data_IF_484122647304
#
_entry.id   IF_484122647304
#
_cell.length_a   1.000
_cell.length_b   1.000
_cell.length_c   1.000
_cell.angle_alpha   90.00
_cell.angle_beta   90.00
_cell.angle_gamma   90.00
#
_symmetry.space_group_name_H-M   'P 1'
#
loop_
_entity.id
_entity.type
_entity.pdbx_description
1 polymer ?
#
# COMPACT_ATOMS: atom_id res chain seq x y z
N UNK A 1 6.87 15.70 -12.32
CA UNK A 1 5.73 16.66 -12.62
C UNK A 1 5.29 17.85 -11.66
N UNK A 2 6.46 19.02 -11.88
CA UNK A 2 6.05 20.40 -10.97
C UNK A 2 4.29 20.75 -10.90
N UNK A 3 3.95 21.24 -10.03
CA UNK A 3 2.86 21.84 -9.54
C UNK A 3 3.10 23.13 -10.43
N UNK A 4 2.19 23.53 -10.87
CA UNK A 4 2.01 24.77 -11.62
C UNK A 4 2.38 26.13 -10.54
N UNK A 5 2.44 25.82 -9.17
CA UNK A 5 2.59 27.34 -7.91
C UNK A 5 3.38 26.56 -6.99
N UNK A 6 4.23 27.12 -6.78
CA UNK A 6 5.11 27.12 -5.63
C UNK A 6 7.13 27.18 -6.23
N UNK A 7 7.87 26.67 -5.86
CA UNK A 7 9.36 26.91 -5.75
C UNK A 7 9.66 25.90 -6.53
N UNK A 8 10.75 26.38 -7.68
CA UNK A 8 11.44 25.44 -8.95
C UNK A 8 11.88 24.62 -8.21
N UNK A 9 12.46 24.02 -8.72
CA UNK A 9 13.44 22.74 -7.78
C UNK A 9 14.64 23.24 -7.88
N UNK A 10 15.07 23.77 -9.28
CA UNK A 10 15.89 23.78 -9.37
C UNK A 10 17.05 25.16 -9.31
N UNK A 11 16.13 26.41 -9.52
CA UNK A 11 16.31 27.57 -9.37
C UNK A 11 15.86 28.55 -8.28
N UNK A 12 14.84 27.55 -7.46
CA UNK A 12 14.43 28.28 -5.83
C UNK A 12 13.72 29.70 -6.67
N UNK A 13 13.39 29.85 -7.64
CA UNK A 13 12.03 30.69 -8.55
C UNK A 13 10.94 30.67 -7.64
N UNK A 14 9.95 31.50 -7.04
CA UNK A 14 8.69 31.01 -6.67
C UNK A 14 7.83 31.42 -7.93
N UNK A 15 6.66 30.99 -8.31
CA UNK A 15 5.78 31.13 -8.74
C UNK A 15 4.34 31.09 -8.37
N UNK A 16 3.81 32.07 -8.71
CA UNK A 16 2.24 32.05 -8.26
C UNK A 16 2.00 32.00 -6.72
N UNK A 17 2.98 32.39 -5.83
CA UNK A 17 3.18 32.01 -4.71
C UNK A 17 2.13 33.33 -3.59
N UNK A 18 1.76 34.71 -4.38
CA UNK A 18 1.23 35.78 -3.83
C UNK A 18 1.61 36.15 -2.36
N UNK A 19 2.36 35.59 -2.13
CA UNK A 19 3.41 35.85 -0.94
C UNK A 19 2.80 35.45 0.50
N UNK A 20 2.22 34.21 0.38
CA UNK A 20 1.67 33.46 1.37
C UNK A 20 2.94 32.09 1.39
N UNK A 21 2.94 31.58 2.76
CA UNK A 21 4.13 30.54 2.63
C UNK A 21 3.42 29.02 2.60
N UNK A 22 2.35 29.46 2.41
CA UNK A 22 1.27 27.92 2.22
C UNK A 22 1.58 27.72 0.98
N UNK A 23 1.90 28.58 -0.12
CA UNK A 23 1.84 28.26 -1.73
C UNK A 23 3.05 27.87 -2.23
N UNK A 24 4.00 28.64 -1.11
CA UNK A 24 5.32 28.28 -1.15
C UNK A 24 6.19 26.76 -1.72
N UNK A 25 5.24 25.54 -0.98
CA UNK A 25 5.89 24.22 -1.06
C UNK A 25 4.85 23.60 -2.12
N UNK A 26 3.94 24.66 -2.80
CA UNK A 26 3.28 24.59 -4.39
C UNK A 26 2.03 23.88 -4.02
N UNK A 27 1.31 24.08 -4.31
CA UNK A 27 0.23 22.96 -4.59
C UNK A 27 0.42 21.30 -5.02
N UNK A 28 0.12 21.26 -3.24
CA UNK A 28 0.52 19.60 -3.15
C UNK A 28 -0.66 18.53 -4.03
N UNK A 29 0.05 17.83 -4.90
CA UNK A 29 -1.27 17.37 -5.77
C UNK A 29 -1.86 15.76 -5.33
N UNK A 30 -0.95 15.75 -3.88
CA UNK A 30 -0.91 14.82 -3.18
C UNK A 30 -2.35 13.83 -2.98
N UNK A 31 -2.79 14.87 -2.17
CA UNK A 31 -4.31 14.80 -1.49
C UNK A 31 -5.18 14.40 -2.91
N UNK A 32 -5.04 15.61 -3.96
CA UNK A 32 -6.19 15.49 -5.07
C UNK A 32 -5.84 13.67 -5.88
N UNK A 33 -4.63 13.45 -5.77
CA UNK A 33 -4.78 12.16 -6.28
C UNK A 33 -5.47 11.19 -6.05
N UNK A 34 -4.72 11.23 -4.27
CA UNK A 34 -5.52 10.42 -3.44
C UNK A 34 -6.86 10.22 -3.50
N UNK A 35 -7.47 11.37 -3.55
CA UNK A 35 -9.51 11.77 -3.82
C UNK A 35 -9.68 11.13 -5.10
N UNK A 36 -9.08 11.12 -6.32
CA UNK A 36 -9.61 10.82 -7.36
C UNK A 36 -9.31 9.49 -7.68
N UNK A 37 -8.46 8.78 -7.10
CA UNK A 37 -8.42 7.69 -7.87
C UNK A 37 -9.19 6.57 -7.33
N UNK A 38 -9.97 6.62 -5.66
CA UNK A 38 -10.72 5.56 -5.81
C UNK A 38 -12.14 5.99 -6.62
N UNK A 39 -12.46 7.35 -6.37
CA UNK A 39 -13.58 7.55 -6.90
C UNK A 39 -13.73 6.55 -8.21
N UNK A 40 -12.91 6.86 -9.28
CA UNK A 40 -12.86 6.66 -10.31
C UNK A 40 -12.91 5.03 -10.87
N UNK A 41 -12.14 4.26 -9.93
CA UNK A 41 -12.29 3.23 -9.41
C UNK A 41 -13.95 2.46 -8.70
N UNK A 42 -14.60 3.82 -7.98
CA UNK A 42 -15.79 2.69 -7.54
C UNK A 42 -16.60 3.15 -8.52
N UNK A 43 -16.84 4.30 -9.76
CA UNK A 43 -17.52 4.79 -10.42
C UNK A 43 -17.45 3.53 -11.80
N UNK A 44 -16.53 3.08 -11.97
CA UNK A 44 -16.08 1.82 -12.93
C UNK A 44 -16.56 0.21 -12.35
N UNK A 45 -16.69 0.62 -10.88
CA UNK A 45 -16.78 -0.77 -10.50
C UNK A 45 -18.55 -0.67 -10.04
N UNK A 46 -19.24 0.43 -9.93
CA UNK A 46 -20.46 0.37 -9.92
C UNK A 46 -21.22 0.07 -11.37
N UNK A 47 -20.66 0.71 -12.59
CA UNK A 47 -21.32 0.48 -13.74
C UNK A 47 -20.84 -1.09 -13.89
N UNK A 48 -19.71 -1.85 -13.70
CA UNK A 48 -19.73 -3.16 -14.29
C UNK A 48 -20.32 -4.36 -12.72
N UNK A 49 -20.75 -3.87 -11.57
CA UNK A 49 -20.84 -4.94 -10.92
C UNK A 49 -22.14 -4.64 -10.56
N UNK A 50 -22.92 -3.49 -10.38
CA UNK A 50 -24.14 -3.85 -10.45
C UNK A 50 -25.22 -4.06 -11.38
N UNK A 51 -24.56 -4.81 -12.18
CA UNK A 51 -25.53 -5.26 -13.08
C UNK A 51 -25.29 -6.50 -13.27
N UNK A 52 -24.67 -7.30 -12.46
CA UNK A 52 -24.16 -8.60 -12.58
C UNK A 52 -23.79 -9.07 -11.17
N UNK A 53 -24.22 -8.35 -10.10
CA UNK A 53 -24.13 -9.54 -9.27
C UNK A 53 -25.18 -10.27 -8.42
N UNK A 54 -25.48 -11.62 -8.83
CA UNK A 54 -25.91 -13.03 -8.20
C UNK A 54 -25.04 -12.71 -6.76
N UNK A 55 -25.63 -12.68 -5.78
CA UNK A 55 -24.85 -13.16 -4.49
C UNK A 55 -25.33 -14.64 -4.56
N UNK A 56 -24.11 -15.76 -5.27
CA UNK A 56 -24.40 -16.70 -4.31
C UNK A 56 -23.82 -17.21 -3.28
N UNK A 57 -24.30 -17.11 -2.56
CA UNK A 57 -23.99 -17.32 -1.19
C UNK A 57 -23.35 -18.61 -0.80
N UNK A 58 -23.36 -19.91 -1.41
CA UNK A 58 -22.66 -21.09 -1.31
C UNK A 58 -21.08 -20.86 -1.63
N UNK A 59 -20.59 -19.83 -2.11
CA UNK A 59 -19.18 -20.74 -2.94
C UNK A 59 -17.95 -20.29 -2.32
N UNK A 60 -17.96 -20.06 -0.39
CA UNK A 60 -17.13 -20.20 0.49
C UNK A 60 -16.00 -21.31 0.05
N UNK A 61 -16.90 -22.23 -0.27
CA UNK A 61 -15.90 -23.68 -0.34
C UNK A 61 -14.76 -23.77 -1.60
N UNK A 62 -15.30 -23.23 -2.63
CA UNK A 62 -14.53 -22.08 -3.89
C UNK A 62 -13.36 -21.38 -3.82
N UNK A 63 -13.81 -20.58 -2.67
CA UNK A 63 -12.57 -19.45 -2.36
C UNK A 63 -11.16 -20.32 -1.57
N UNK A 64 -11.50 -21.94 -0.38
CA UNK A 64 -10.52 -22.37 0.00
C UNK A 64 -9.97 -23.75 -1.32
N UNK A 65 -10.94 -24.37 -1.84
CA UNK A 65 -10.45 -25.45 -2.96
C UNK A 65 -9.60 -24.37 -4.36
N UNK A 66 -9.65 -23.30 -4.66
CA UNK A 66 -9.40 -22.98 -5.53
C UNK A 66 -7.69 -22.51 -5.27
N UNK A 67 -7.07 -22.35 -4.36
CA UNK A 67 -5.82 -22.14 -4.31
C UNK A 67 -4.87 -23.21 -4.11
N UNK A 68 -5.27 -24.43 -3.64
CA UNK A 68 -4.95 -25.64 -3.76
C UNK A 68 -4.43 -26.19 -5.48
N UNK A 69 -5.38 -26.16 -5.94
CA UNK A 69 -5.72 -26.53 -7.60
C UNK A 69 -4.52 -25.78 -8.43
N UNK A 70 -4.28 -24.54 -7.81
CA UNK A 70 -3.58 -23.54 -8.54
C UNK A 70 -2.27 -23.28 -7.46
N UNK A 71 -1.83 -24.29 -6.59
CA UNK A 71 -0.74 -23.88 -5.64
C UNK A 71 0.51 -23.72 -6.66
N UNK A 72 1.07 -23.92 -8.13
CA UNK A 72 2.34 -23.56 -8.69
C UNK A 72 2.31 -22.76 -9.06
N UNK A 73 0.89 -21.84 -10.04
CA UNK A 73 0.70 -20.23 -9.92
C UNK A 73 1.03 -19.53 -8.93
N UNK A 74 0.72 -19.93 -7.62
CA UNK A 74 0.47 -18.93 -6.64
C UNK A 74 1.88 -18.86 -5.83
N UNK A 75 3.07 -19.79 -5.97
CA UNK A 75 4.52 -19.57 -5.77
C UNK A 75 5.00 -18.88 -6.88
N UNK A 76 4.77 -19.09 -7.86
CA UNK A 76 5.23 -17.84 -9.14
C UNK A 76 4.96 -16.64 -9.03
N UNK A 77 3.74 -16.55 -8.26
CA UNK A 77 3.13 -14.69 -8.49
C UNK A 77 3.63 -14.40 -6.74
N UNK A 78 3.82 -14.87 -6.16
CA UNK A 78 4.55 -14.28 -4.82
C UNK A 78 5.62 -14.39 -5.04
N UNK A 79 6.56 -15.85 -5.86
CA UNK A 79 7.91 -15.02 -6.12
C UNK A 79 8.43 -13.65 -6.51
N UNK A 80 7.16 -13.51 -7.43
CA UNK A 80 7.34 -12.33 -8.61
C UNK A 80 6.87 -11.23 -7.55
N UNK A 81 6.19 -11.08 -6.71
CA UNK A 81 5.70 -10.30 -5.93
C UNK A 81 6.74 -9.55 -4.81
N UNK A 82 7.63 -10.68 -4.57
CA UNK A 82 8.83 -10.61 -3.52
C UNK A 82 10.14 -10.27 -4.03
N UNK A 83 10.25 -10.17 -5.24
CA UNK A 83 11.03 -9.89 -6.30
C UNK A 83 11.02 -8.49 -6.70
N UNK A 84 9.78 -8.28 -6.81
CA UNK A 84 9.49 -6.79 -6.86
C UNK A 84 9.15 -6.21 -5.46
N UNK A 85 9.02 -6.42 -4.44
CA UNK A 85 9.20 -6.07 -3.05
C UNK A 85 10.54 -5.49 -2.94
N UNK A 86 11.53 -6.60 -3.47
CA UNK A 86 12.44 -6.17 -2.74
C UNK A 86 13.58 -5.01 -3.69
N UNK A 87 13.05 -4.52 -4.99
CA UNK A 87 13.42 -3.13 -5.79
C UNK A 87 12.70 -2.17 -4.84
N UNK A 88 13.27 -1.22 -4.80
CA UNK A 88 13.23 -0.03 -4.17
C UNK A 88 13.11 1.10 -4.89
N UNK A 89 12.26 1.86 -5.21
CA UNK A 89 11.31 2.65 -6.13
C UNK A 89 10.29 2.34 -6.83
N UNK A 90 9.96 1.13 -6.93
CA UNK A 90 8.60 1.10 -7.67
C UNK A 90 7.63 0.57 -7.11
N UNK A 91 6.55 0.92 -7.45
CA UNK A 91 4.90 0.89 -6.61
C UNK A 91 4.56 -0.26 -6.95
N UNK A 92 3.94 -0.66 -5.80
CA UNK A 92 3.14 -2.22 -5.30
C UNK A 92 2.25 -2.75 -6.56
N UNK A 93 1.45 -1.41 -6.55
CA UNK A 93 0.39 -1.93 -8.24
C UNK A 93 1.54 -2.62 -9.20
N UNK A 94 2.66 -2.31 -9.73
CA UNK A 94 3.24 -3.14 -11.01
C UNK A 94 3.77 -4.59 -10.27
N UNK A 95 3.55 -4.64 -9.58
CA UNK A 95 3.24 -6.25 -8.83
C UNK A 95 1.89 -6.94 -8.95
N UNK A 96 1.06 -6.05 -8.80
CA UNK A 96 -0.72 -6.67 -9.28
C UNK A 96 -0.53 -6.83 -11.08
N UNK A 97 -0.35 -5.59 -11.28
CA UNK A 97 -0.35 -5.22 -12.74
C UNK A 97 0.79 -6.53 -13.72
N UNK A 98 1.66 -6.78 -13.45
CA UNK A 98 2.99 -7.79 -13.82
C UNK A 98 2.82 -9.41 -13.39
N UNK A 99 2.00 -9.56 -12.07
CA UNK A 99 1.61 -10.96 -11.73
C UNK A 99 -0.01 -11.12 -12.45
N UNK A 100 -0.81 -10.36 -13.00
CA UNK A 100 -1.93 -10.11 -14.13
C UNK A 100 -1.66 -10.88 -15.28
N UNK A 101 -0.80 -9.88 -15.67
CA UNK A 101 0.26 -10.50 -17.31
C UNK A 101 0.11 -11.70 -17.35
N UNK A 102 1.07 -11.58 -16.11
CA UNK A 102 1.89 -13.46 -16.00
C UNK A 102 0.60 -14.76 -15.70
N UNK A 103 -0.35 -14.42 -14.89
CA UNK A 103 -1.35 -15.20 -14.70
C UNK A 103 -2.03 -15.20 -16.47
N UNK A 104 -2.05 -14.46 -17.38
CA UNK A 104 -2.81 -14.07 -18.66
C UNK A 104 -1.82 -14.99 -19.39
N UNK A 105 -0.49 -14.70 -19.48
CA UNK A 105 0.09 -15.69 -20.39
C UNK A 105 0.57 -17.05 -20.35
N UNK A 106 0.41 -17.44 -19.24
CA UNK A 106 0.44 -19.01 -18.49
C UNK A 106 -0.59 -19.85 -18.78
N UNK A 107 -2.00 -19.07 -18.99
CA UNK A 107 -3.32 -19.57 -18.39
C UNK A 107 -3.36 -20.53 -19.93
N UNK A 108 -4.05 -21.49 -20.28
CA UNK A 108 -4.49 -22.01 -21.69
C UNK A 108 -5.96 -21.08 -22.25
N UNK A 109 -6.00 -20.65 -21.69
CA UNK A 109 -7.76 -19.33 -21.64
C UNK A 109 -7.52 -18.16 -21.35
N UNK A 110 -6.38 -17.85 -22.20
CA UNK A 110 -6.61 -16.03 -21.66
C UNK A 110 -7.73 -14.79 -21.87
N UNK A 111 -8.32 -15.65 -22.55
CA UNK A 111 -9.55 -15.12 -23.63
C UNK A 111 -10.41 -14.73 -22.61
N UNK A 112 -10.67 -15.44 -21.13
CA UNK A 112 -11.16 -15.52 -20.16
C UNK A 112 -10.99 -14.26 -18.96
N UNK A 113 -9.74 -13.79 -19.63
CA UNK A 113 -9.17 -12.80 -18.21
C UNK A 113 -10.22 -11.50 -18.68
N UNK A 114 -10.79 -11.05 -17.50
CA UNK A 114 -11.47 -9.79 -18.34
C UNK A 114 -12.86 -10.13 -17.94
N UNK A 115 -13.34 -11.83 -17.97
CA UNK A 115 -14.69 -11.72 -17.82
C UNK A 115 -15.24 -12.58 -16.22
N UNK A 116 -14.19 -12.07 -15.43
CA UNK A 116 -14.75 -13.03 -13.76
C UNK A 116 -13.63 -14.10 -14.08
N UNK A 117 -12.59 -14.20 -14.00
CA UNK A 117 -11.70 -15.33 -13.81
C UNK A 117 -11.18 -15.72 -12.29
N UNK A 118 -11.51 -16.51 -11.91
CA UNK A 118 -10.58 -16.64 -10.39
C UNK A 118 -9.17 -16.38 -10.14
N UNK A 119 -8.12 -16.29 -11.46
CA UNK A 119 -6.79 -16.41 -11.50
C UNK A 119 -6.39 -15.33 -11.91
N UNK A 120 -7.27 -14.50 -12.54
CA UNK A 120 -7.38 -13.23 -12.85
C UNK A 120 -7.47 -12.13 -11.68
N UNK A 121 -8.09 -12.61 -10.51
CA UNK A 121 -8.15 -11.95 -8.95
C UNK A 121 -6.98 -12.36 -7.94
N UNK A 122 -6.83 -13.46 -8.11
CA UNK A 122 -5.99 -14.55 -7.35
C UNK A 122 -4.17 -14.13 -7.61
N UNK A 123 -3.49 -13.82 -8.57
CA UNK A 123 -2.70 -13.52 -8.93
C UNK A 123 -1.90 -12.38 -8.59
N UNK A 124 -3.10 -10.91 -8.93
CA UNK A 124 -2.83 -9.94 -8.21
C UNK A 124 -2.58 -9.73 -6.70
N UNK A 125 -3.77 -10.03 -6.31
CA UNK A 125 -3.83 -10.14 -4.75
C UNK A 125 -2.58 -11.10 -3.74
N UNK A 126 -2.30 -12.07 -4.94
CA UNK A 126 -1.27 -12.79 -4.30
C UNK A 126 0.51 -11.87 -4.46
N UNK A 127 0.31 -11.67 -5.63
CA UNK A 127 1.75 -10.82 -5.94
C UNK A 127 2.31 -9.51 -4.45
N UNK A 128 0.39 -8.51 -4.91
CA UNK A 128 0.56 -7.50 -3.41
C UNK A 128 1.01 -7.89 -2.31
N UNK A 129 0.33 -8.66 -2.00
CA UNK A 129 0.42 -9.34 -0.26
C UNK A 129 1.74 -9.53 -0.25
N UNK A 130 2.71 -10.65 -1.49
CA UNK A 130 4.02 -11.12 -1.21
C UNK A 130 4.79 -9.87 -1.42
N UNK A 131 4.32 -8.69 -1.85
CA UNK A 131 5.56 -7.57 -2.30
C UNK A 131 6.22 -6.98 -0.76
N UNK A 132 5.22 -7.21 0.18
CA UNK A 132 5.11 -6.78 1.44
C UNK A 132 6.27 -7.16 2.63
N UNK A 133 6.28 -8.75 2.23
CA UNK A 133 7.42 -9.67 2.66
C UNK A 133 8.69 -9.40 2.16
N UNK A 134 9.10 -8.98 1.09
CA UNK A 134 10.01 -8.70 0.30
C UNK A 134 10.65 -7.29 0.84
N UNK A 135 9.89 -6.43 0.86
CA UNK A 135 10.04 -4.78 1.37
C UNK A 135 10.84 -4.46 2.85
N UNK A 136 10.33 -6.00 3.59
CA UNK A 136 10.50 -5.86 5.14
C UNK A 136 11.48 -6.93 4.88
N UNK A 137 12.32 -7.43 4.40
CA UNK A 137 13.35 -8.24 4.12
C UNK A 137 14.38 -7.09 3.50
N UNK A 138 14.15 -6.12 2.51
CA UNK A 138 15.03 -4.94 2.54
C UNK A 138 15.45 -3.95 3.40
N UNK A 139 14.35 -3.97 3.81
CA UNK A 139 14.41 -2.87 5.26
C UNK A 139 15.41 -3.71 6.29
N UNK A 140 15.50 -4.73 6.75
CA UNK A 140 16.05 -5.62 7.92
C UNK A 140 17.30 -5.97 7.06
N UNK A 141 18.11 -6.05 5.72
CA UNK A 141 19.12 -5.68 5.40
C UNK A 141 19.67 -5.22 5.02
N UNK A 142 18.69 -3.71 4.40
CA UNK A 142 19.53 -2.59 3.79
C UNK A 142 19.21 -1.65 4.43
N UNK A 143 18.18 -1.61 5.50
CA UNK A 143 18.12 -0.53 6.23
C UNK A 143 17.59 0.62 5.45
N UNK A 144 16.91 0.44 4.10
CA UNK A 144 16.52 1.23 3.40
C UNK A 144 14.43 0.86 3.43
N UNK A 145 14.06 2.13 3.80
CA UNK A 145 12.35 1.90 3.86
C UNK A 145 11.79 2.27 2.45
N UNK A 146 10.53 1.54 2.27
CA UNK A 146 10.44 1.51 0.78
C UNK A 146 9.24 2.30 0.40
N UNK A 147 7.98 1.75 2.09
CA UNK A 147 6.66 2.23 2.23
C UNK A 147 6.58 3.13 3.47
N UNK A 148 5.48 3.59 3.51
CA UNK A 148 4.88 3.91 4.83
C UNK A 148 5.45 3.00 6.04
N UNK A 149 4.16 1.93 5.86
CA UNK A 149 4.50 1.34 6.92
C UNK A 149 5.94 0.96 7.95
N UNK A 150 6.95 0.32 6.29
CA UNK A 150 8.14 -0.04 6.64
C UNK A 150 9.02 1.07 6.97
N UNK A 151 8.41 2.26 7.13
CA UNK A 151 9.16 3.54 7.98
C UNK A 151 9.12 3.37 8.89
N UNK A 152 7.58 3.12 9.43
CA UNK A 152 7.04 3.37 10.92
C UNK A 152 7.67 2.16 11.50
N UNK A 153 8.17 0.70 10.80
CA UNK A 153 8.51 -0.28 11.32
C UNK A 153 9.98 0.02 11.46
N UNK A 154 10.82 0.74 11.12
CA UNK A 154 12.22 0.96 11.02
C UNK A 154 12.22 2.27 12.25
N UNK A 155 11.50 3.07 12.45
CA UNK A 155 11.75 3.06 13.50
C UNK A 155 11.39 3.25 14.95
N UNK A 156 10.12 2.14 14.84
CA UNK A 156 10.26 0.68 15.97
C UNK A 156 11.54 0.09 16.64
N UNK A 157 12.23 -0.50 15.37
CA UNK A 157 13.74 -0.73 15.50
C UNK A 157 14.84 0.19 15.91
N UNK A 158 14.43 1.16 15.81
CA UNK A 158 15.58 2.20 16.04
C UNK A 158 15.15 2.27 17.78
N UNK A 159 13.99 2.56 17.91
CA UNK A 159 13.47 2.96 19.48
C UNK A 159 13.79 1.78 20.17
N UNK A 160 13.79 0.60 19.43
CA UNK A 160 14.61 -0.68 20.26
C UNK A 160 15.99 -1.41 20.23
N UNK A 161 16.68 -0.24 19.98
CA UNK A 161 18.07 0.30 19.59
C UNK A 161 18.31 -1.11 18.89
N UNK A 162 17.67 -1.55 18.13
CA UNK A 162 17.69 -2.99 17.22
C UNK A 162 18.47 -2.25 15.76
N UNK A 163 19.92 -2.28 15.09
CA UNK A 163 20.54 -1.60 14.09
C UNK A 163 19.79 -2.54 13.26
N UNK A 164 18.75 -2.44 11.89
CA UNK A 164 18.71 -3.54 10.88
C UNK A 164 20.50 -2.83 10.14
N UNK A 165 20.50 -3.77 9.18
CA UNK A 165 21.45 -3.85 7.81
C UNK A 165 22.02 -4.87 7.91
N UNK A 166 23.30 -4.96 7.59
CA UNK A 166 23.58 -6.29 6.76
C UNK A 166 24.26 -7.08 8.04
N UNK A 167 24.93 -6.59 8.94
CA UNK A 167 25.24 -6.96 10.30
C UNK A 167 24.01 -7.69 11.51
N UNK A 168 22.87 -7.61 10.65
CA UNK A 168 21.64 -7.74 11.98
C UNK A 168 21.66 -8.92 11.86
N UNK A 169 22.35 -10.30 10.39
CA UNK A 169 21.98 -11.87 10.63
C UNK A 169 23.08 -12.29 11.53
N UNK A 170 24.43 -11.42 11.82
CA UNK A 170 25.02 -11.80 12.70
C UNK A 170 24.96 -11.67 14.22
N UNK A 171 24.81 -10.21 14.51
CA UNK A 171 24.52 -10.37 15.84
C UNK A 171 22.78 -10.27 16.42
N UNK A 172 21.95 -10.50 15.35
CA UNK A 172 20.67 -10.84 15.69
C UNK A 172 19.74 -11.71 15.42
N UNK A 173 20.62 -12.87 15.25
CA UNK A 173 20.06 -14.28 14.51
C UNK A 173 18.93 -14.65 14.74
N UNK A 174 18.49 -14.34 16.32
CA UNK A 174 17.48 -15.05 16.74
C UNK A 174 16.09 -14.19 16.90
N UNK A 175 16.63 -12.66 16.79
CA UNK A 175 15.83 -11.51 16.50
C UNK A 175 15.10 -12.00 15.42
N UNK A 176 15.76 -12.43 14.58
CA UNK A 176 15.38 -12.88 12.84
C UNK A 176 14.29 -13.38 12.58
N UNK A 177 14.87 -15.17 12.66
CA UNK A 177 13.93 -16.25 13.27
C UNK A 177 12.28 -15.95 14.16
N UNK A 178 12.65 -15.49 15.26
CA UNK A 178 11.66 -14.63 16.51
C UNK A 178 10.61 -14.43 15.26
N UNK A 179 11.30 -12.93 14.91
CA UNK A 179 9.88 -12.14 14.17
C UNK A 179 9.75 -12.42 12.62
N UNK A 180 10.41 -13.07 11.94
CA UNK A 180 10.15 -14.46 11.12
C UNK A 180 9.23 -15.09 11.00
N UNK A 181 8.87 -15.98 12.16
CA UNK A 181 7.69 -16.72 12.08
C UNK A 181 6.83 -15.95 13.04
N UNK A 182 6.86 -14.68 13.59
CA UNK A 182 5.48 -13.76 14.13
C UNK A 182 5.20 -13.21 12.83
N UNK A 183 5.95 -12.86 11.92
CA UNK A 183 5.39 -12.51 10.52
C UNK A 183 4.34 -13.27 9.61
N UNK A 184 5.33 -15.03 9.84
CA UNK A 184 4.25 -15.54 8.75
C UNK A 184 2.94 -15.86 9.97
N UNK A 185 2.59 -15.82 10.91
CA UNK A 185 1.60 -16.08 11.83
C UNK A 185 0.64 -14.60 11.74
N UNK A 186 1.10 -13.50 11.66
CA UNK A 186 0.42 -12.57 11.18
C UNK A 186 -0.20 -12.52 9.86
N UNK A 187 0.44 -12.91 8.91
CA UNK A 187 0.12 -13.33 7.62
C UNK A 187 -0.83 -14.38 7.18
N UNK A 188 -0.58 -15.39 7.92
CA UNK A 188 -2.20 -16.07 8.41
C UNK A 188 -3.33 -15.31 8.90
N UNK A 189 -3.49 -14.56 10.26
CA UNK A 189 -3.95 -14.10 10.59
C UNK A 189 -4.51 -12.94 9.50
N UNK A 190 -3.96 -12.47 9.17
CA UNK A 190 -4.16 -11.42 7.95
C UNK A 190 -5.59 -11.83 6.97
N UNK A 191 -5.03 -13.24 6.56
CA UNK A 191 -6.17 -13.68 5.75
C UNK A 191 -7.68 -14.46 6.12
N UNK A 192 -6.94 -14.72 7.30
CA UNK A 192 -8.82 -15.05 8.31
C UNK A 192 -9.31 -14.03 8.34
N UNK A 193 -8.88 -12.86 8.62
CA UNK A 193 -9.64 -11.59 9.04
C UNK A 193 -10.40 -11.44 7.56
N UNK A 194 -9.28 -11.72 6.73
CA UNK A 194 -9.69 -10.85 5.21
C UNK A 194 -10.84 -11.94 4.77
N UNK A 195 -10.94 -13.27 5.00
CA UNK A 195 -12.32 -13.89 4.32
C UNK A 195 -13.38 -13.40 5.55
N UNK A 196 -13.18 -13.27 6.64
CA UNK A 196 -14.25 -12.60 7.28
C UNK A 196 -14.77 -11.31 7.44
N UNK A 197 -13.62 -10.50 7.13
CA UNK A 197 -14.26 -9.00 7.03
C UNK A 197 -15.05 -9.08 5.89
N UNK A 198 -14.70 -9.84 4.58
CA UNK A 198 -15.03 -9.63 2.71
C UNK A 198 -16.56 -9.35 3.46
N UNK A 199 -17.83 -10.02 3.90
CA UNK A 199 -19.04 -9.84 4.23
C UNK A 199 -19.10 -8.39 4.00
N UNK A 200 -18.81 -7.66 5.74
CA UNK A 200 -18.99 -6.23 5.86
C UNK A 200 -18.87 -5.44 4.67
N UNK A 201 -17.54 -5.79 4.05
CA UNK A 201 -16.72 -4.52 3.37
C UNK A 201 -17.78 -5.08 1.50
N UNK A 202 -18.03 -6.09 1.19
CA UNK A 202 -19.12 -5.93 0.22
C UNK A 202 -20.36 -5.14 0.71
N UNK A 203 -21.13 -4.90 1.28
CA UNK A 203 -22.01 -4.26 1.92
C UNK A 203 -21.50 -2.98 2.00
N UNK A 204 -20.42 -2.34 1.96
CA UNK A 204 -20.10 -0.90 1.81
C UNK A 204 -19.57 -0.47 0.39
N UNK A 205 -19.71 -1.52 -0.62
CA UNK A 205 -19.83 -1.68 -2.02
C UNK A 205 -21.38 -1.14 -2.77
N UNK A 206 -22.19 -1.53 -1.76
CA UNK A 206 -23.33 -0.91 -1.96
C UNK A 206 -23.77 0.17 -1.85
N UNK A 207 -22.86 1.18 -1.21
CA UNK A 207 -23.25 2.40 -1.03
C UNK A 207 -23.00 3.85 -2.35
N UNK A 208 -24.20 4.33 -2.84
CA UNK A 208 -24.28 5.06 -4.05
C UNK A 208 -23.56 6.08 -3.89
N UNK A 209 -22.32 5.99 -5.01
CA UNK A 209 -20.93 7.52 -5.05
C UNK A 209 -21.25 8.22 -4.76
N UNK A 210 -22.61 9.13 -4.68
CA UNK A 210 -22.67 10.48 -4.54
C UNK A 210 -22.49 10.87 -3.19
N UNK A 211 -22.75 9.43 -1.99
CA UNK A 211 -22.37 9.90 -0.77
C UNK A 211 -21.13 9.16 -0.25
N UNK A 212 -20.73 8.61 -0.83
CA UNK A 212 -19.18 8.07 -0.74
C UNK A 212 -18.06 9.16 -0.95
N UNK A 213 -18.37 9.67 -2.25
CA UNK A 213 -17.66 10.76 -2.83
C UNK A 213 -17.22 11.88 -1.64
N UNK A 214 -18.38 12.59 -0.81
CA UNK A 214 -17.73 13.77 -0.25
C UNK A 214 -17.65 13.21 0.96
N UNK A 215 -17.91 12.04 1.60
CA UNK A 215 -17.30 11.38 2.82
C UNK A 215 -15.66 11.43 2.69
N UNK A 216 -15.15 10.81 1.47
CA UNK A 216 -13.34 10.25 1.29
C UNK A 216 -12.98 11.87 1.03
N UNK A 217 -13.82 13.05 0.47
CA UNK A 217 -13.57 13.93 -0.02
C UNK A 217 -13.26 15.13 1.74
N UNK A 218 -14.16 14.59 2.64
CA UNK A 218 -14.25 15.21 4.11
C UNK A 218 -12.53 14.37 5.08
N UNK A 219 -12.87 13.02 4.70
CA UNK A 219 -11.76 11.81 5.27
C UNK A 219 -10.19 12.79 4.86
N UNK A 220 -10.16 13.32 3.22
CA UNK A 220 -8.61 13.73 2.49
C UNK A 220 -8.67 14.96 3.08
N UNK A 221 -9.35 16.07 3.37
CA UNK A 221 -9.44 16.97 3.96
C UNK A 221 -8.98 16.88 5.20
N UNK A 222 -9.65 16.56 5.93
CA UNK A 222 -9.47 16.30 7.31
C UNK A 222 -8.19 15.48 7.70
N UNK A 223 -7.49 14.46 6.94
CA UNK A 223 -6.14 14.13 7.21
C UNK A 223 -5.05 15.07 6.33
N UNK A 224 -5.31 16.06 5.50
CA UNK A 224 -4.66 17.09 4.99
C UNK A 224 -4.08 18.17 6.03
N UNK A 225 -5.17 18.27 6.87
CA UNK A 225 -5.38 19.23 7.94
C UNK A 225 -4.33 18.93 9.25
N UNK A 226 -4.86 17.50 9.49
CA UNK A 226 -3.86 17.15 10.41
C UNK A 226 -2.32 16.62 10.19
N UNK A 227 -2.39 16.60 8.88
CA UNK A 227 -0.73 16.36 8.45
C UNK A 227 0.59 18.15 8.69
N UNK A 228 -0.69 18.91 8.16
CA UNK A 228 -0.01 20.23 8.13
C UNK A 228 0.39 20.46 9.95
N UNK A 229 -0.41 20.23 10.68
CA UNK A 229 -0.55 19.82 11.91
C UNK A 229 0.83 19.56 12.59
N UNK A 230 0.85 17.93 12.01
CA UNK A 230 2.14 17.75 12.75
C UNK A 230 3.50 18.40 12.27
N UNK A 231 3.05 18.59 10.86
CA UNK A 231 4.34 19.07 10.15
C UNK A 231 4.88 20.80 11.28
N UNK A 232 4.13 21.23 11.43
CA UNK A 232 4.24 22.70 11.80
C UNK A 232 4.61 22.34 13.76
N UNK A 233 4.15 20.97 14.36
CA UNK A 233 4.25 20.61 15.61
C UNK A 233 6.10 20.32 15.87
N UNK A 234 5.96 19.78 14.23
CA UNK A 234 7.76 18.70 13.76
C UNK A 234 8.50 20.12 14.45
N UNK A 235 8.53 20.53 13.50
CA UNK A 235 8.95 22.29 13.15
C UNK A 235 9.14 23.20 14.45
N UNK A 236 7.88 23.15 15.33
CA UNK A 236 8.28 23.94 16.77
C UNK A 236 8.48 22.99 17.56
N UNK A 237 9.21 21.97 17.83
CA UNK A 237 9.66 20.71 18.19
C UNK A 237 11.00 21.25 18.09
N UNK A 238 11.51 21.05 16.98
CA UNK A 238 13.04 20.97 16.18
C UNK A 238 13.41 22.32 16.51
N UNK A 239 12.36 23.62 16.46
CA UNK A 239 13.65 24.87 16.64
C UNK A 239 13.68 24.46 18.68
N UNK A 240 12.20 24.50 19.14
CA UNK A 240 12.48 23.93 20.87
C UNK A 240 13.93 22.95 21.58
N UNK A 241 14.53 22.57 20.35
CA UNK A 241 15.32 21.25 20.61
C UNK A 241 16.86 22.40 20.52
N UNK A 242 16.90 23.40 20.37
CA UNK A 242 18.37 24.00 21.22
C UNK A 242 18.60 24.32 22.36
N UNK A 243 17.29 23.60 23.33
CA UNK A 243 17.80 24.47 25.21
C UNK A 243 17.96 22.62 25.89
N UNK A 244 17.94 21.59 25.13
CA UNK A 244 18.42 20.45 25.44
C UNK A 244 19.54 19.44 25.44
N UNK A 245 20.54 20.64 24.98
CA UNK A 245 22.04 19.98 24.93
C UNK A 245 23.03 20.72 26.08
N UNK A 246 22.44 21.53 27.09
CA UNK A 246 23.12 22.11 28.25
C UNK A 246 22.21 21.24 29.37
N UNK A 247 22.81 20.45 29.81
CA UNK A 247 22.77 19.73 31.43
C UNK A 247 23.01 18.07 31.10
#
# INVERSE_FOLDING_TARGET
MSSPAGTEVLWAYERFSYGSLDLYGGLRWVPMRSVCSPFRTHQYLQKTLLADFRSDTGRWIQVLRNPVENAAGIVKWAVTGVGIGALSGVSENIAACGAYGMARNSSDEPERFGKGVMAGTIAPETAINATISGAVLVLLVLRISRSPPTAVLMGALVLHNIRSGPMLPIGFAEFLFDKGVWHCWATIMLQVIGILSARPVVMILKVPPRILAPLIAILCVCRHTLGVRQHALYLRARDSGQHWLRV
#
